data_IF_726619953136
#
_entry.id   IF_726619953136
#
_cell.length_a   1.000
_cell.length_b   1.000
_cell.length_c   1.000
_cell.angle_alpha   90.00
_cell.angle_beta   90.00
_cell.angle_gamma   90.00
#
_symmetry.space_group_name_H-M   'P 1'
#
loop_
_entity.id
_entity.type
_entity.pdbx_description
1 polymer ?
#
# COMPACT_ATOMS: atom_id res chain seq x y z
N UNK A 1 19.13 -6.47 7.44
CA UNK A 1 19.70 -5.97 6.09
C UNK A 1 18.60 -6.90 5.53
N UNK A 2 17.58 -7.37 4.63
CA UNK A 2 16.90 -7.95 4.00
C UNK A 2 17.92 -8.77 2.60
N UNK A 3 17.36 -9.80 2.18
CA UNK A 3 17.98 -10.97 1.41
C UNK A 3 17.71 -10.55 0.18
N UNK A 4 19.03 -10.22 -0.58
CA UNK A 4 19.19 -10.03 -1.90
C UNK A 4 17.91 -10.04 -2.84
N UNK A 5 17.42 -11.44 -2.58
CA UNK A 5 16.07 -12.31 -3.13
C UNK A 5 14.71 -11.25 -3.23
N UNK A 6 14.54 -11.44 -2.03
CA UNK A 6 13.12 -10.47 -1.66
C UNK A 6 13.55 -8.70 -2.29
N UNK A 7 14.45 -8.29 -2.36
CA UNK A 7 14.79 -6.65 -2.47
C UNK A 7 14.75 -6.81 -3.99
N UNK A 8 14.88 -7.98 -4.56
CA UNK A 8 14.89 -8.23 -6.24
C UNK A 8 13.47 -8.19 -6.65
N UNK A 9 12.98 -9.27 -6.00
CA UNK A 9 11.26 -9.39 -6.17
C UNK A 9 10.59 -7.97 -5.90
N UNK A 10 10.74 -7.38 -4.87
CA UNK A 10 10.15 -6.15 -4.76
C UNK A 10 10.32 -4.93 -5.79
N UNK A 11 11.49 -4.83 -6.43
CA UNK A 11 11.83 -4.19 -7.45
C UNK A 11 11.28 -4.11 -8.51
N UNK A 12 11.60 -5.62 -9.10
CA UNK A 12 10.36 -6.00 -10.11
C UNK A 12 8.93 -5.68 -9.73
N UNK A 13 8.28 -5.87 -8.78
CA UNK A 13 7.07 -5.41 -8.59
C UNK A 13 6.74 -3.81 -8.26
N UNK A 14 7.68 -2.94 -7.83
CA UNK A 14 7.78 -1.57 -8.17
C UNK A 14 7.82 -1.23 -9.67
N UNK A 15 8.27 -1.62 -10.78
CA UNK A 15 8.54 -1.39 -12.12
C UNK A 15 6.92 -2.00 -12.68
N UNK A 16 7.05 -2.76 -12.26
CA UNK A 16 4.95 -3.27 -13.21
C UNK A 16 3.82 -2.26 -12.60
N UNK A 17 3.97 -1.78 -11.15
CA UNK A 17 2.60 -1.49 -11.03
C UNK A 17 3.04 0.11 -10.25
N UNK A 18 4.18 0.82 -10.47
CA UNK A 18 4.35 2.10 -9.92
C UNK A 18 4.63 2.88 -11.25
N UNK A 19 3.73 3.82 -11.47
CA UNK A 19 3.49 5.16 -12.35
C UNK A 19 4.58 5.93 -12.37
N UNK A 20 4.81 6.83 -11.07
CA UNK A 20 5.88 6.94 -10.23
C UNK A 20 7.25 6.80 -10.59
N UNK A 21 7.93 5.60 -10.22
CA UNK A 21 9.14 4.53 -10.56
C UNK A 21 9.23 4.51 -11.43
N UNK A 22 8.33 5.19 -12.55
CA UNK A 22 8.46 4.83 -14.34
C UNK A 22 8.39 6.01 -14.91
N UNK A 23 8.46 7.36 -13.89
CA UNK A 23 8.51 8.47 -14.63
C UNK A 23 7.43 9.25 -14.19
N UNK A 24 6.20 9.15 -14.38
CA UNK A 24 4.68 9.52 -14.46
C UNK A 24 4.31 10.05 -13.45
N UNK A 25 4.19 11.29 -13.42
CA UNK A 25 3.71 12.10 -12.10
C UNK A 25 2.24 12.67 -12.97
N UNK A 26 1.12 11.91 -11.80
CA UNK A 26 -0.21 12.08 -12.03
C UNK A 26 -0.58 12.37 -10.86
N UNK A 27 -1.16 13.97 -11.31
CA UNK A 27 -1.84 14.79 -10.46
C UNK A 27 -3.47 14.89 -10.83
N UNK A 28 -3.87 14.33 -11.75
CA UNK A 28 -5.09 14.12 -12.66
C UNK A 28 -6.49 14.01 -11.58
N UNK A 29 -5.89 12.93 -10.81
CA UNK A 29 -7.38 11.86 -10.19
C UNK A 29 -7.97 13.23 -9.02
N UNK A 30 -7.59 14.31 -8.68
CA UNK A 30 -8.06 15.30 -7.52
C UNK A 30 -7.13 16.27 -7.62
N UNK A 31 -8.82 17.44 -7.87
CA UNK A 31 -8.32 18.67 -7.73
C UNK A 31 -7.36 19.21 -6.63
N UNK A 32 -6.42 20.26 -6.82
CA UNK A 32 -5.53 20.57 -5.49
C UNK A 32 -4.75 19.76 -5.43
N UNK A 33 -4.75 18.90 -5.83
CA UNK A 33 -3.15 17.93 -5.60
C UNK A 33 -1.96 18.20 -5.85
N UNK A 34 -1.81 19.14 -7.35
CA UNK A 34 -1.14 20.14 -7.76
C UNK A 34 -0.27 20.91 -6.04
N UNK A 35 -0.66 21.09 -5.50
CA UNK A 35 -0.52 22.11 -4.29
C UNK A 35 0.27 21.37 -3.05
N UNK A 36 0.14 19.70 -3.15
CA UNK A 36 0.67 19.25 -1.99
C UNK A 36 1.83 18.63 -2.20
N UNK A 37 2.05 17.89 -3.71
CA UNK A 37 3.16 17.17 -4.44
C UNK A 37 4.11 18.54 -4.38
N UNK A 38 5.67 17.96 -4.01
CA UNK A 38 6.71 18.73 -3.86
C UNK A 38 7.36 18.88 -5.42
N UNK A 39 7.26 17.67 -6.65
CA UNK A 39 8.26 16.93 -7.30
C UNK A 39 7.37 17.43 -8.68
N UNK A 40 7.61 18.14 -9.66
CA UNK A 40 6.96 18.40 -11.16
C UNK A 40 7.61 17.39 -12.11
N UNK A 41 8.92 17.25 -11.94
CA UNK A 41 9.50 16.76 -12.70
C UNK A 41 9.83 14.44 -12.68
N UNK A 42 9.44 14.37 -13.58
CA UNK A 42 9.38 12.65 -13.70
C UNK A 42 10.37 12.15 -12.97
N UNK A 43 11.87 12.52 -13.78
CA UNK A 43 12.75 11.63 -13.81
C UNK A 43 13.37 12.09 -12.06
N UNK A 44 13.47 13.24 -11.35
CA UNK A 44 13.17 13.13 -10.14
C UNK A 44 12.80 12.41 -9.53
N UNK A 45 10.92 12.42 -9.70
CA UNK A 45 10.28 11.00 -9.43
C UNK A 45 10.40 9.94 -9.04
N UNK A 46 10.85 9.76 -10.07
CA UNK A 46 11.27 8.36 -10.35
C UNK A 46 12.70 8.10 -9.48
N UNK A 47 13.43 8.73 -9.89
CA UNK A 47 14.64 8.19 -8.63
C UNK A 47 14.17 8.13 -7.00
N UNK A 48 13.68 9.14 -6.38
CA UNK A 48 13.08 9.37 -5.43
C UNK A 48 12.05 7.91 -4.87
N UNK A 49 11.15 7.85 -6.12
CA UNK A 49 10.46 6.44 -6.13
C UNK A 49 10.86 5.25 -5.79
N UNK A 50 12.22 4.79 -6.23
CA UNK A 50 12.77 3.81 -6.19
C UNK A 50 13.82 3.91 -5.12
N UNK A 51 14.42 4.84 -4.49
CA UNK A 51 15.26 5.13 -3.46
C UNK A 51 14.89 4.94 -2.04
N UNK A 52 13.02 5.40 -2.13
CA UNK A 52 12.30 5.99 -0.82
C UNK A 52 11.25 4.55 -0.67
N UNK A 53 11.20 3.56 -1.86
CA UNK A 53 10.55 2.10 -1.76
C UNK A 53 11.95 1.35 -1.27
N UNK A 54 13.12 1.28 -1.72
CA UNK A 54 13.87 0.49 -0.86
C UNK A 54 14.44 0.68 0.48
N UNK A 55 14.16 1.67 0.56
CA UNK A 55 14.30 2.40 2.03
C UNK A 55 13.23 1.81 3.15
N UNK A 56 12.08 1.79 2.35
CA UNK A 56 10.82 1.12 3.23
C UNK A 56 10.73 -0.45 3.60
N UNK A 57 11.61 -0.59 2.23
CA UNK A 57 11.42 -2.25 2.13
C UNK A 57 12.91 -3.15 3.18
N UNK A 58 13.62 -2.04 3.29
CA UNK A 58 14.41 -2.32 4.26
C UNK A 58 14.24 -2.03 6.01
N UNK A 59 13.31 -0.97 6.01
CA UNK A 59 12.98 -0.83 7.40
C UNK A 59 11.67 -1.73 7.64
N UNK A 60 10.86 -2.26 6.67
CA UNK A 60 10.00 -3.39 6.92
C UNK A 60 10.32 -5.05 6.84
N UNK A 61 11.71 -4.90 7.00
CA UNK A 61 12.09 -6.33 6.94
C UNK A 61 13.02 -6.36 8.58
N UNK A 62 13.09 -5.23 8.91
CA UNK A 62 13.90 -4.87 9.81
C UNK A 62 13.00 -4.77 11.22
N UNK A 63 11.57 -4.68 10.38
CA UNK A 63 10.27 -4.59 11.61
C UNK A 63 9.81 -5.80 11.74
N UNK A 64 10.00 -6.65 10.93
CA UNK A 64 9.73 -8.03 11.15
C UNK A 64 9.43 -8.97 12.23
N UNK A 65 9.83 -8.70 13.18
CA UNK A 65 9.68 -9.47 14.18
C UNK A 65 9.91 -8.31 15.57
N UNK A 66 9.70 -7.42 15.14
CA UNK A 66 9.08 -6.29 16.27
C UNK A 66 7.93 -6.88 16.99
N UNK A 67 8.19 -6.61 18.31
CA UNK A 67 7.05 -6.90 19.47
C UNK A 67 5.58 -6.18 18.82
N UNK A 68 4.57 -6.84 18.74
CA UNK A 68 3.27 -6.00 19.06
C UNK A 68 2.51 -6.38 19.90
N UNK A 69 2.18 -5.40 20.24
CA UNK A 69 1.24 -5.39 21.77
C UNK A 69 -0.36 -4.53 21.59
N UNK A 70 -0.07 -3.70 20.68
CA UNK A 70 -1.48 -3.38 20.51
C UNK A 70 -1.72 -2.68 18.94
N UNK A 71 -3.00 -2.41 18.34
CA UNK A 71 -3.48 -1.92 17.28
C UNK A 71 -2.69 -0.47 16.64
N UNK A 72 -2.47 0.10 17.51
CA UNK A 72 -1.24 1.19 17.84
C UNK A 72 0.23 1.14 17.13
N UNK A 73 1.03 -0.09 17.54
CA UNK A 73 2.03 -0.64 17.08
C UNK A 73 2.29 -1.08 15.70
N UNK A 74 1.12 -1.22 14.97
CA UNK A 74 1.00 -1.56 13.33
C UNK A 74 0.75 -0.01 12.93
N UNK A 75 -0.22 0.55 13.74
CA UNK A 75 -0.51 1.86 12.77
C UNK A 75 0.77 2.62 12.69
N UNK A 76 1.77 2.66 13.85
CA UNK A 76 3.46 3.30 13.92
C UNK A 76 3.94 2.45 12.37
N UNK A 77 3.95 1.33 12.20
CA UNK A 77 4.69 0.95 11.53
C UNK A 77 4.32 1.02 9.79
N UNK A 78 3.07 1.15 9.40
CA UNK A 78 2.68 1.31 8.46
C UNK A 78 2.55 2.75 7.89
N UNK A 79 1.97 3.50 8.66
CA UNK A 79 2.36 4.99 8.80
C UNK A 79 3.66 5.53 8.36
N UNK A 80 4.74 4.80 9.28
CA UNK A 80 5.90 5.44 8.95
C UNK A 80 6.71 4.79 7.54
N UNK A 81 6.01 3.46 7.26
CA UNK A 81 6.10 3.01 6.07
C UNK A 81 5.65 4.17 4.64
N UNK A 82 4.34 4.69 5.50
CA UNK A 82 3.98 6.23 4.02
C UNK A 82 4.76 6.74 3.97
N UNK A 83 5.55 7.88 4.77
CA UNK A 83 6.21 8.73 5.50
C UNK A 83 7.88 8.44 4.32
N UNK A 84 8.25 7.12 4.80
CA UNK A 84 9.46 6.86 4.19
C UNK A 84 9.10 7.08 2.23
N UNK A 85 8.34 6.44 2.23
CA UNK A 85 7.67 6.30 0.66
C UNK A 85 7.07 7.62 0.03
N UNK A 86 6.63 8.64 0.85
CA UNK A 86 6.47 9.83 -0.40
C UNK A 86 7.47 10.92 1.08
N UNK A 87 8.76 10.57 1.02
CA UNK A 87 9.66 11.50 1.55
C UNK A 87 10.44 12.49 0.24
N UNK A 88 10.08 13.71 0.62
CA UNK A 88 11.04 14.35 -0.61
C UNK A 88 9.77 14.35 -1.86
N UNK A 89 8.91 13.63 -2.17
CA UNK A 89 7.79 14.25 -2.94
C UNK A 89 6.13 14.40 -2.16
N UNK A 90 5.66 13.93 -1.15
CA UNK A 90 4.66 15.32 -0.37
C UNK A 90 5.67 15.70 0.44
N UNK A 91 4.49 16.74 1.30
CA UNK A 91 5.02 17.42 2.55
C UNK A 91 4.48 16.65 2.90
N UNK A 92 5.44 16.71 4.63
CA UNK A 92 4.76 15.41 5.59
C UNK A 92 3.33 15.56 6.66
N UNK A 93 3.43 16.96 6.18
CA UNK A 93 2.33 17.88 7.04
C UNK A 93 0.89 16.95 6.19
N UNK A 94 0.97 16.68 4.97
CA UNK A 94 0.15 16.23 3.80
C UNK A 94 0.34 14.63 3.65
N UNK A 95 0.69 13.73 4.42
CA UNK A 95 0.85 12.74 4.29
C UNK A 95 -0.69 11.89 4.31
N UNK A 96 -1.36 12.07 4.98
CA UNK A 96 -3.09 11.75 5.13
C UNK A 96 -3.98 12.62 3.91
N UNK A 97 -4.51 11.81 2.77
CA UNK A 97 -5.02 12.34 1.81
C UNK A 97 -6.24 13.58 2.54
N UNK A 98 -6.37 14.66 2.12
CA UNK A 98 -7.42 15.50 2.74
C UNK A 98 -8.66 15.80 1.85
N UNK A 99 -8.16 15.36 0.39
CA UNK A 99 -9.05 15.37 -0.93
C UNK A 99 -9.86 14.04 -1.54
N UNK A 100 -10.70 14.04 -1.66
CA UNK A 100 -11.89 13.06 -2.10
C UNK A 100 -11.32 12.72 -4.04
N UNK A 101 -11.07 11.60 -3.80
CA UNK A 101 -11.51 11.16 -5.50
C UNK A 101 -12.12 11.19 -5.98
N UNK A 102 -12.14 12.34 -7.36
CA UNK A 102 -13.47 12.42 -8.45
C UNK A 102 -13.81 11.10 -9.21
N UNK A 103 -12.40 9.85 -9.45
CA UNK A 103 -12.55 8.69 -10.06
C UNK A 103 -12.90 7.96 -9.72
N UNK A 104 -12.27 7.63 -8.13
CA UNK A 104 -12.46 6.13 -7.75
C UNK A 104 -13.40 6.16 -6.66
N UNK A 105 -13.87 5.24 -6.03
CA UNK A 105 -15.00 5.27 -5.30
C UNK A 105 -14.28 4.68 -3.74
N UNK A 106 -12.75 5.55 -3.27
CA UNK A 106 -12.70 5.25 -1.77
C UNK A 106 -13.33 5.86 -0.92
N UNK A 107 -12.80 4.91 0.32
CA UNK A 107 -13.35 5.79 1.36
C UNK A 107 -13.68 7.38 1.41
N UNK A 108 -14.51 8.05 1.89
CA UNK A 108 -14.35 9.64 1.53
C UNK A 108 -13.83 9.83 3.07
N UNK A 109 -12.79 11.09 2.55
CA UNK A 109 -12.19 11.88 3.82
C UNK A 109 -12.93 12.10 5.28
N UNK A 110 -14.39 12.12 5.04
CA UNK A 110 -14.98 12.70 6.22
C UNK A 110 -15.16 11.13 7.13
N UNK A 111 -15.04 10.29 6.43
CA UNK A 111 -15.22 8.88 7.34
C UNK A 111 -13.24 8.03 6.82
N UNK A 112 -12.36 9.14 6.50
CA UNK A 112 -11.12 8.13 6.65
C UNK A 112 -10.65 7.60 8.24
N UNK A 113 -11.10 8.74 9.19
CA UNK A 113 -10.47 8.57 10.51
C UNK A 113 -11.29 7.29 11.15
N UNK A 114 -12.50 6.98 10.99
CA UNK A 114 -13.73 5.67 11.46
C UNK A 114 -13.06 4.41 10.61
N UNK A 115 -12.53 4.33 9.45
CA UNK A 115 -11.87 3.23 8.42
C UNK A 115 -10.75 2.49 9.07
N UNK A 116 -10.10 4.04 9.41
CA UNK A 116 -8.77 4.04 9.93
C UNK A 116 -8.40 2.98 11.57
N UNK A 117 -9.42 3.32 12.15
CA UNK A 117 -9.68 3.07 13.66
C UNK A 117 -10.27 1.76 13.56
N UNK A 118 -11.05 1.66 12.37
CA UNK A 118 -11.44 0.13 12.39
C UNK A 118 -10.57 -0.95 12.12
N UNK A 119 -9.69 -0.87 10.73
CA UNK A 119 -9.01 -1.36 10.18
C UNK A 119 -7.50 -1.98 10.88
N UNK A 120 -6.84 -0.83 11.81
CA UNK A 120 -5.86 -1.61 12.78
C UNK A 120 -5.92 -2.18 13.80
N UNK A 121 -7.38 -2.25 14.42
CA UNK A 121 -7.76 -3.09 15.45
C UNK A 121 -8.08 -4.65 14.32
N UNK A 122 -8.37 -4.26 13.76
CA UNK A 122 -8.51 -5.47 12.43
C UNK A 122 -7.63 -6.69 11.84
N UNK A 123 -6.52 -5.91 11.77
CA UNK A 123 -5.23 -6.09 11.21
C UNK A 123 -4.81 -6.78 12.42
N UNK A 124 -4.67 -6.37 13.52
CA UNK A 124 -4.00 -6.70 15.01
C UNK A 124 -4.71 -8.24 15.24
N UNK A 125 -5.95 -7.86 15.45
CA UNK A 125 -6.66 -9.02 15.34
C UNK A 125 -5.57 -10.63 14.91
N UNK A 126 -5.81 -9.86 13.29
CA UNK A 126 -5.65 -11.45 12.63
C UNK A 126 -4.25 -11.30 12.69
N UNK A 127 -3.29 -10.48 12.88
CA UNK A 127 -2.08 -11.09 12.57
C UNK A 127 -1.57 -11.88 14.77
N UNK A 128 -1.95 -11.33 15.29
CA UNK A 128 -1.41 -11.67 16.67
C UNK A 128 -2.21 -12.64 17.69
N UNK A 129 -4.23 -12.37 17.53
CA UNK A 129 -4.80 -12.64 18.28
C UNK A 129 -5.45 -14.39 17.58
N UNK A 130 -6.04 -13.86 16.11
CA UNK A 130 -6.53 -14.93 15.62
C UNK A 130 -6.01 -15.38 14.03
N UNK A 131 -4.18 -15.33 14.32
CA UNK A 131 -3.63 -15.32 12.91
C UNK A 131 -4.28 -16.50 12.04
N UNK A 132 -4.47 -16.18 10.71
CA UNK A 132 -4.84 -16.62 9.50
C UNK A 132 -3.70 -17.13 8.57
N UNK A 133 -4.35 -17.41 7.10
CA UNK A 133 -3.25 -17.57 6.27
C UNK A 133 -2.68 -16.22 6.37
N UNK A 134 -1.11 -16.16 5.90
CA UNK A 134 -0.62 -15.34 5.37
C UNK A 134 -0.99 -14.26 4.47
N UNK A 135 -0.92 -15.03 3.16
CA UNK A 135 -1.40 -14.92 2.45
C UNK A 135 -3.12 -13.77 1.89
N UNK A 136 -3.95 -14.22 2.80
CA UNK A 136 -4.94 -13.46 3.21
C UNK A 136 -4.73 -12.05 3.98
N UNK A 137 -4.20 -12.22 5.07
CA UNK A 137 -3.25 -11.13 5.89
C UNK A 137 -2.33 -9.83 5.11
N UNK A 138 -2.00 -10.31 3.56
CA UNK A 138 -1.23 -9.64 3.09
C UNK A 138 -2.13 -8.86 2.04
N UNK A 139 -3.25 -9.46 1.75
CA UNK A 139 -3.92 -9.06 0.85
C UNK A 139 -5.23 -8.25 1.31
N UNK A 140 -5.40 -8.70 2.61
CA UNK A 140 -6.91 -7.70 3.10
C UNK A 140 -5.78 -6.65 3.55
N UNK A 141 -4.32 -6.32 4.25
CA UNK A 141 -3.70 -5.11 3.96
C UNK A 141 -3.87 -4.28 2.96
N UNK A 142 -3.28 -4.87 1.70
CA UNK A 142 -3.21 -3.95 0.61
C UNK A 142 -4.42 -3.40 -0.12
N UNK A 143 -5.54 -4.52 0.00
CA UNK A 143 -6.71 -3.94 -0.15
C UNK A 143 -7.76 -3.07 0.29
N UNK A 144 -6.96 -2.66 1.97
CA UNK A 144 -7.40 -1.85 2.80
C UNK A 144 -6.79 -0.64 2.72
N UNK A 145 -5.41 -0.85 2.17
CA UNK A 145 -4.61 0.75 2.30
C UNK A 145 -4.93 1.18 0.98
N UNK A 146 -4.95 0.60 -0.42
CA UNK A 146 -5.03 1.07 -1.78
C UNK A 146 -6.06 0.81 -2.36
N UNK A 147 -7.04 -0.37 -2.17
CA UNK A 147 -8.14 -0.53 -2.92
C UNK A 147 -9.12 0.55 -2.59
N UNK A 148 -9.53 -0.07 -1.26
CA UNK A 148 -10.74 0.49 -0.57
C UNK A 148 -10.52 2.06 0.10
N UNK A 149 -9.28 1.95 1.19
CA UNK A 149 -9.09 3.01 1.84
C UNK A 149 -8.60 3.95 1.11
N UNK A 150 -7.17 3.95 0.24
CA UNK A 150 -6.51 5.11 -0.25
C UNK A 150 -5.92 6.02 0.82
N UNK A 151 -5.55 5.92 1.96
CA UNK A 151 -5.48 6.63 2.83
C UNK A 151 -4.34 7.65 3.11
N UNK A 152 -3.10 7.71 2.11
CA UNK A 152 -2.26 8.22 1.76
C UNK A 152 -2.11 9.74 0.18
N UNK A 153 -2.29 10.74 0.64
CA UNK A 153 -2.20 11.38 -0.60
C UNK A 153 -1.70 11.37 -1.91
N UNK A 154 -0.17 10.49 -1.77
CA UNK A 154 0.29 9.65 -2.75
C UNK A 154 1.15 8.24 -1.84
N UNK A 155 1.31 7.96 -3.11
CA UNK A 155 2.43 6.50 -2.88
C UNK A 155 0.80 5.21 -1.99
N UNK A 156 -0.28 5.27 -2.05
CA UNK A 156 -1.25 4.47 -2.05
C UNK A 156 -0.50 2.87 -2.36
N UNK A 157 -0.50 2.66 -3.43
CA UNK A 157 -0.11 1.67 -3.77
C UNK A 157 1.47 1.06 -3.82
N UNK A 158 2.26 1.97 -3.29
CA UNK A 158 3.90 1.32 -2.94
C UNK A 158 3.89 1.22 -1.24
N UNK A 159 3.24 2.10 -0.39
CA UNK A 159 3.00 1.55 0.80
C UNK A 159 2.50 0.77 1.22
N UNK A 160 1.20 0.17 0.26
CA UNK A 160 0.25 -1.25 0.57
C UNK A 160 1.21 -2.58 0.50
N UNK A 161 1.59 -2.25 -1.34
CA UNK A 161 2.64 -3.03 -1.29
C UNK A 161 4.02 -3.82 -0.39
N UNK A 162 4.05 -2.50 0.45
CA UNK A 162 5.31 -2.82 1.39
C UNK A 162 4.85 -3.31 2.57
N UNK A 163 3.33 -2.39 2.96
CA UNK A 163 2.88 -3.45 4.36
C UNK A 163 2.55 -5.16 3.95
N UNK A 164 2.27 -4.94 3.10
CA UNK A 164 1.55 -6.64 2.59
C UNK A 164 3.14 -7.34 2.66
N UNK A 165 3.80 -6.94 1.79
CA UNK A 165 5.54 -7.94 2.13
C UNK A 165 5.59 -8.08 3.35
N UNK A 166 5.52 -6.78 4.10
CA UNK A 166 5.97 -6.55 5.84
C UNK A 166 5.20 -8.12 6.75
N UNK A 167 3.64 -7.70 6.39
CA UNK A 167 2.87 -9.76 6.58
C UNK A 167 3.74 -10.32 6.76
N UNK A 168 3.99 -10.81 4.93
CA UNK A 168 4.38 -11.98 4.76
C UNK A 168 6.06 -11.92 5.55
N UNK A 169 6.33 -11.08 5.46
CA UNK A 169 7.82 -11.00 6.16
C UNK A 169 8.05 -11.57 7.27
N UNK A 170 7.00 -11.08 8.40
CA UNK A 170 6.72 -11.59 10.08
C UNK A 170 6.39 -12.92 9.86
N UNK A 171 5.84 -13.99 8.89
CA UNK A 171 5.83 -15.24 8.52
C UNK A 171 6.80 -16.27 8.29
N UNK A 172 7.88 -15.69 7.46
CA UNK A 172 8.49 -15.92 6.85
C UNK A 172 8.44 -16.50 5.37
N UNK A 173 7.32 -15.66 4.94
CA UNK A 173 6.72 -16.63 3.58
C UNK A 173 7.34 -16.10 2.24
N UNK A 174 7.44 -16.20 1.53
CA UNK A 174 7.56 -16.20 0.22
C UNK A 174 6.80 -14.68 0.07
N UNK A 175 7.65 -13.76 -0.73
CA UNK A 175 6.54 -12.78 -1.23
C UNK A 175 6.08 -13.27 -2.92
N UNK A 176 4.79 -11.69 -2.87
CA UNK A 176 3.67 -11.95 -3.97
C UNK A 176 4.34 -12.02 -5.37
N UNK A 177 4.19 -12.26 -6.27
CA UNK A 177 4.66 -12.11 -7.91
C UNK A 177 3.62 -11.52 -8.98
N UNK A 178 3.74 -10.26 -8.47
CA UNK A 178 2.46 -9.72 -9.77
C UNK A 178 2.59 -9.99 -10.94
N UNK A 179 1.47 -10.55 -11.48
CA UNK A 179 1.43 -10.71 -13.49
C UNK A 179 0.23 -9.56 -13.79
N UNK A 180 0.61 -9.30 -15.19
CA UNK A 180 -0.24 -8.25 -15.84
C UNK A 180 -0.33 -6.99 -15.30
N UNK A 181 1.05 -6.56 -13.72
CA UNK A 181 1.18 -5.13 -13.30
C UNK A 181 -0.60 -4.33 -13.39
N UNK A 182 0.08 -3.14 -13.46
CA UNK A 182 -0.96 -2.15 -13.01
C UNK A 182 -2.44 -2.33 -12.87
N UNK A 183 -3.10 -2.59 -14.27
CA UNK A 183 -3.96 -2.74 -15.02
C UNK A 183 -4.77 -3.80 -14.30
N UNK A 184 -3.93 -5.30 -14.40
CA UNK A 184 -4.23 -6.36 -13.55
C UNK A 184 -4.88 -6.24 -12.69
N UNK A 185 -4.02 -5.20 -11.53
CA UNK A 185 -4.37 -5.27 -9.71
C UNK A 185 -5.42 -4.51 -10.15
N UNK A 186 -5.93 -3.35 -10.78
CA UNK A 186 -6.80 -2.19 -10.32
C UNK A 186 -8.21 -2.78 -11.25
N UNK A 187 -8.26 -3.61 -11.46
CA UNK A 187 -9.58 -4.68 -12.22
C UNK A 187 -10.14 -4.62 -11.51
N UNK A 188 -10.01 -5.31 -9.99
CA UNK A 188 -10.51 -5.44 -8.84
C UNK A 188 -10.81 -4.33 -7.82
N UNK A 189 -10.91 -3.28 -8.73
CA UNK A 189 -11.67 -1.92 -7.68
C UNK A 189 -12.92 -1.72 -8.08
N UNK A 190 -13.30 -1.09 -7.03
CA UNK A 190 -15.33 -0.14 -6.92
C UNK A 190 -15.58 0.53 -8.06
N UNK A 191 -14.51 0.94 -9.23
CA UNK A 191 -15.07 1.76 -10.09
C UNK A 191 -15.96 1.04 -11.19
N UNK A 192 -17.22 1.62 -10.51
CA UNK A 192 -17.96 1.42 -12.08
C UNK A 192 -19.01 -0.01 -11.66
N UNK A 193 -18.72 -0.80 -10.70
CA UNK A 193 -19.31 -2.22 -10.32
C UNK A 193 -20.49 -1.72 -9.52
N UNK A 194 -21.67 -3.00 -9.36
CA UNK A 194 -22.53 -2.87 -8.58
C UNK A 194 -22.59 -3.77 -7.46
N UNK A 195 -21.12 -4.34 -7.53
CA UNK A 195 -20.78 -5.49 -5.93
C UNK A 195 -20.77 -4.87 -4.55
N UNK A 196 -21.29 -5.49 -3.72
CA UNK A 196 -20.21 -5.59 -2.13
C UNK A 196 -19.31 -5.12 -2.13
N UNK A 197 -18.90 -4.66 -1.03
CA UNK A 197 -16.81 -4.79 -0.60
C UNK A 197 -16.85 -5.79 -0.38
N UNK A 198 -17.61 -7.06 0.19
CA UNK A 198 -17.25 -8.46 0.26
C UNK A 198 -17.05 -8.96 -0.96
N UNK A 199 -17.90 -8.93 -1.84
CA UNK A 199 -17.85 -8.98 -3.29
C UNK A 199 -16.40 -9.12 -4.33
N UNK A 200 -15.70 -7.57 -3.92
CA UNK A 200 -14.96 -7.23 -4.55
C UNK A 200 -13.99 -7.35 -3.67
N UNK A 201 -13.77 -7.62 -2.53
CA UNK A 201 -13.02 -8.32 -1.55
C UNK A 201 -12.44 -9.79 -2.25
N UNK A 202 -13.47 -10.61 -2.16
CA UNK A 202 -13.15 -11.91 -2.18
C UNK A 202 -13.17 -11.77 -3.51
N UNK A 203 -12.83 -11.51 -4.48
CA UNK A 203 -12.30 -11.39 -6.33
C UNK A 203 -11.24 -10.94 -6.11
N UNK A 204 -10.66 -10.25 -5.59
CA UNK A 204 -9.07 -9.26 -5.00
C UNK A 204 -8.58 -10.50 -4.40
N UNK A 205 -8.89 -11.28 -3.47
CA UNK A 205 -8.25 -12.36 -2.63
C UNK A 205 -8.45 -13.50 -3.50
N UNK A 206 -9.07 -13.87 -4.39
CA UNK A 206 -9.03 -14.62 -5.44
C UNK A 206 -7.84 -14.83 -6.36
N UNK A 207 -7.60 -13.12 -7.19
CA UNK A 207 -6.77 -12.82 -7.66
C UNK A 207 -5.41 -12.48 -7.37
N UNK A 208 -5.34 -12.37 -6.19
CA UNK A 208 -3.94 -11.95 -4.61
C UNK A 208 -3.39 -13.82 -4.58
N UNK A 209 -4.27 -14.87 -4.58
CA UNK A 209 -3.74 -16.46 -3.89
C UNK A 209 -2.97 -16.61 -5.44
N UNK A 210 -3.76 -16.01 -6.55
CA UNK A 210 -3.03 -16.44 -7.72
C UNK A 210 -1.31 -15.78 -7.96
N UNK A 211 -0.78 -14.24 -7.09
CA UNK A 211 0.16 -14.02 -6.87
C UNK A 211 1.08 -14.93 -6.55
N UNK A 212 1.04 -16.34 -5.84
CA UNK A 212 1.76 -17.08 -4.84
C UNK A 212 1.64 -18.37 -5.80
N UNK A 213 3.02 -18.76 -6.04
CA UNK A 213 3.49 -20.31 -6.98
C UNK A 213 3.11 -21.30 -5.77
#
# INVERSE_FOLDING_TARGET
MIPNKYLEEMRRNLRLRSRTANGIVDTSASKGKEKIVLITSGDKASELAHKNFEDAINYAWDMRDAPLSSPEDIRKIIEHLGLIINRGIVKEENLIRVLDSDKYAYVKVAKMKEHMEWFYPKLFERLMQSPGDPVEEAAFTEFQIDIRGHYFADGCGKTSMVSAAWVLFRRNHPLMEYIGGRDAFYSHTYTGTTKTEDEVYEEFLEYYRSLFK
#
